data_IF_062493276591
#
_entry.id   IF_062493276591
#
_cell.length_a   1.000
_cell.length_b   1.000
_cell.length_c   1.000
_cell.angle_alpha   90.00
_cell.angle_beta   90.00
_cell.angle_gamma   90.00
#
_symmetry.space_group_name_H-M   'P 1'
#
loop_
_entity.id
_entity.type
_entity.pdbx_description
1 polymer ?
#
# COMPACT_ATOMS: atom_id res chain seq x y z
N UNK A 1 4.18 -13.37 1.05
CA UNK A 1 4.43 -11.96 1.78
C UNK A 1 2.73 -11.68 0.67
N UNK A 2 1.58 -11.81 1.70
CA UNK A 2 0.23 -11.29 1.60
C UNK A 2 -0.19 -10.16 2.37
N UNK A 3 0.63 -9.87 3.50
CA UNK A 3 0.42 -8.77 4.60
C UNK A 3 0.73 -7.23 4.56
N UNK A 4 1.75 -7.60 3.50
CA UNK A 4 1.93 -6.52 2.77
C UNK A 4 1.10 -5.69 2.32
N UNK A 5 0.58 -6.08 1.06
CA UNK A 5 -0.82 -5.56 0.24
C UNK A 5 -1.89 -5.05 1.25
N UNK A 6 -2.63 -5.53 2.51
CA UNK A 6 -3.51 -4.91 3.26
C UNK A 6 -3.43 -3.97 4.41
N UNK A 7 -1.84 -3.79 5.13
CA UNK A 7 -2.04 -3.10 6.14
C UNK A 7 -0.96 -1.57 6.23
N UNK A 8 -0.27 -1.26 5.31
CA UNK A 8 0.22 -0.27 5.31
C UNK A 8 -0.39 1.13 6.39
N UNK A 9 -1.41 1.09 6.37
CA UNK A 9 -2.37 2.02 7.49
C UNK A 9 -2.97 1.63 8.77
N UNK A 10 -2.51 0.26 9.26
CA UNK A 10 -3.00 -0.56 10.47
C UNK A 10 -3.01 0.33 11.48
N UNK A 11 -1.30 0.84 11.31
CA UNK A 11 -1.66 1.53 12.68
C UNK A 11 -2.05 2.78 12.97
N UNK A 12 -2.22 3.56 11.74
CA UNK A 12 -3.10 4.36 11.73
C UNK A 12 -4.47 4.13 11.46
N UNK A 13 -5.13 2.92 11.19
CA UNK A 13 -7.17 2.87 11.56
C UNK A 13 -6.61 2.56 13.11
N UNK A 14 -5.84 1.62 13.73
CA UNK A 14 -5.97 1.46 14.70
C UNK A 14 -6.06 2.78 16.23
N UNK A 15 -4.85 3.68 15.72
CA UNK A 15 -5.22 4.94 16.36
C UNK A 15 -6.33 5.71 16.30
N UNK A 16 -6.62 6.07 15.09
CA UNK A 16 -8.29 6.59 15.19
C UNK A 16 -9.18 6.01 15.67
N UNK A 17 -9.46 4.63 15.57
CA UNK A 17 -10.17 3.75 16.54
C UNK A 17 -10.04 4.08 17.96
N UNK A 18 -8.98 3.92 18.34
CA UNK A 18 -8.47 4.17 19.73
C UNK A 18 -8.90 5.53 20.35
N UNK A 19 -8.88 6.46 19.13
CA UNK A 19 -9.09 7.75 19.71
C UNK A 19 -10.38 8.08 20.11
N UNK A 20 -10.94 7.74 18.92
CA UNK A 20 -13.24 7.71 18.37
C UNK A 20 -13.53 7.22 19.79
N UNK A 21 -12.83 6.02 20.58
CA UNK A 21 -13.29 5.57 21.88
C UNK A 21 -13.82 6.03 22.88
N UNK A 22 -12.10 6.45 22.92
CA UNK A 22 -11.60 7.49 24.35
C UNK A 22 -12.53 8.67 23.90
N UNK A 23 -13.24 9.39 22.91
CA UNK A 23 -13.92 10.28 22.55
C UNK A 23 -15.22 10.31 23.01
N UNK A 24 -15.79 8.60 22.74
CA UNK A 24 -16.59 8.58 23.14
C UNK A 24 -17.36 8.28 24.66
N UNK A 25 -15.88 8.52 25.33
CA UNK A 25 -16.35 7.34 26.80
C UNK A 25 -16.60 8.85 27.61
N UNK A 26 -17.13 8.50 28.69
CA UNK A 26 -18.04 9.95 29.08
C UNK A 26 -17.97 9.15 30.74
N UNK A 27 -17.24 10.10 31.90
CA UNK A 27 -16.83 9.68 33.26
C UNK A 27 -15.48 8.58 33.14
N UNK A 28 -15.59 7.75 34.17
CA UNK A 28 -14.07 7.16 34.78
C UNK A 28 -13.90 5.53 34.04
N UNK A 29 -13.58 5.46 32.69
CA UNK A 29 -13.97 4.20 32.02
C UNK A 29 -11.81 4.16 31.62
N UNK A 30 -11.94 2.39 31.22
CA UNK A 30 -10.91 1.63 31.03
C UNK A 30 -11.10 1.22 29.82
N UNK A 31 -9.97 1.24 28.64
CA UNK A 31 -9.76 0.77 27.70
C UNK A 31 -8.77 -0.35 27.37
N UNK A 32 -8.93 -1.68 27.22
CA UNK A 32 -8.17 -2.70 27.74
C UNK A 32 -7.57 -2.78 26.25
N UNK A 33 -6.64 -3.01 26.13
CA UNK A 33 -5.63 -3.48 24.71
C UNK A 33 -5.11 -5.05 24.63
N UNK A 34 -5.41 -5.70 24.26
CA UNK A 34 -5.00 -7.13 24.53
C UNK A 34 -3.67 -7.43 22.95
N UNK A 35 -2.97 -7.49 23.05
CA UNK A 35 -1.67 -7.70 21.67
C UNK A 35 -0.60 -8.49 22.49
N UNK A 36 0.05 -9.43 21.60
CA UNK A 36 0.83 -10.08 21.99
C UNK A 36 2.79 -9.34 21.64
N UNK A 37 2.52 -7.74 21.38
CA UNK A 37 3.70 -6.97 21.28
C UNK A 37 3.55 -5.75 21.84
N UNK A 38 3.05 -5.28 23.41
CA UNK A 38 2.74 -4.17 24.30
C UNK A 38 4.02 -3.00 23.80
N UNK A 39 4.94 -3.91 23.57
CA UNK A 39 6.54 -2.23 22.81
C UNK A 39 6.15 -1.75 21.95
N UNK A 40 4.85 -1.53 21.12
CA UNK A 40 4.54 -0.76 19.70
C UNK A 40 4.57 0.84 20.08
N UNK A 41 5.17 1.42 19.75
CA UNK A 41 5.09 2.84 19.96
C UNK A 41 3.80 3.29 19.48
N UNK A 42 2.88 2.63 19.04
CA UNK A 42 1.47 3.72 18.73
C UNK A 42 0.59 3.44 20.08
N UNK A 43 1.20 2.28 20.91
CA UNK A 43 0.30 2.38 22.27
C UNK A 43 0.96 3.52 23.21
N UNK A 44 2.27 3.71 23.00
CA UNK A 44 2.30 4.99 24.23
C UNK A 44 2.29 6.15 23.84
N UNK A 45 1.85 6.13 22.11
CA UNK A 45 0.86 7.70 21.84
C UNK A 45 -0.10 7.95 22.35
N UNK A 46 -0.88 6.51 21.85
CA UNK A 46 -2.43 6.77 22.51
C UNK A 46 -2.99 7.12 24.36
N UNK A 47 -1.93 6.48 24.94
CA UNK A 47 -1.50 6.65 26.67
C UNK A 47 -1.51 8.00 26.53
N UNK A 48 -0.42 8.27 26.15
CA UNK A 48 -0.08 10.20 25.96
C UNK A 48 -0.33 11.15 25.49
N UNK A 49 -1.47 10.56 24.47
CA UNK A 49 -2.25 11.30 24.00
C UNK A 49 -1.38 12.26 22.85
N UNK A 50 -0.42 11.88 22.41
CA UNK A 50 0.32 12.24 21.98
C UNK A 50 0.55 11.82 20.45
N UNK A 51 -0.59 12.55 19.97
CA UNK A 51 -1.25 12.87 17.99
C UNK A 51 0.23 12.85 17.12
N UNK A 52 0.97 13.82 17.63
CA UNK A 52 1.94 14.56 16.86
C UNK A 52 3.24 13.86 16.54
N UNK A 53 3.73 13.29 17.64
CA UNK A 53 4.52 11.89 17.58
C UNK A 53 4.16 10.66 17.01
N UNK A 54 2.69 10.02 16.98
CA UNK A 54 2.46 9.35 16.12
C UNK A 54 2.94 9.40 14.86
N UNK A 55 1.76 10.41 14.07
CA UNK A 55 1.92 11.49 13.13
C UNK A 55 3.29 11.37 12.16
N UNK A 56 4.47 11.88 13.13
CA UNK A 56 5.37 12.61 12.24
C UNK A 56 5.88 10.89 11.92
N UNK A 57 6.11 10.15 13.10
CA UNK A 57 6.72 8.86 12.65
C UNK A 57 6.32 7.98 12.02
N UNK A 58 4.53 7.92 11.20
CA UNK A 58 3.97 7.58 10.55
C UNK A 58 4.65 7.75 9.02
N UNK A 59 4.66 9.49 8.74
CA UNK A 59 4.98 9.75 7.69
C UNK A 59 5.82 9.58 7.60
N UNK A 60 7.11 9.50 8.77
CA UNK A 60 8.68 9.00 8.11
C UNK A 60 8.77 8.12 7.74
N UNK A 61 7.91 6.65 7.85
CA UNK A 61 7.96 5.69 8.08
C UNK A 61 7.77 5.48 6.37
N UNK A 62 6.62 5.99 6.13
CA UNK A 62 6.19 6.08 4.93
C UNK A 62 6.50 6.69 3.66
N UNK A 63 7.40 7.91 4.28
CA UNK A 63 8.50 8.90 3.15
C UNK A 63 9.42 7.79 2.77
N UNK A 64 10.29 7.38 4.03
CA UNK A 64 11.22 5.91 3.18
C UNK A 64 10.83 4.83 2.73
N UNK A 65 9.70 4.58 2.97
CA UNK A 65 8.83 3.52 1.74
C UNK A 65 8.43 3.91 0.90
N UNK A 66 8.08 4.95 0.48
CA UNK A 66 7.20 5.18 -0.59
C UNK A 66 6.32 4.79 -0.34
N UNK A 67 5.38 4.93 1.19
CA UNK A 67 3.88 5.13 0.81
C UNK A 67 3.07 6.07 0.12
N UNK A 68 1.93 6.32 0.43
CA UNK A 68 0.96 7.67 0.36
C UNK A 68 1.15 8.08 1.54
N UNK A 69 1.13 9.53 1.59
CA UNK A 69 1.07 10.09 0.56
C UNK A 69 2.18 10.87 -0.31
N UNK A 70 3.20 9.90 -0.49
CA UNK A 70 4.73 10.58 -0.61
C UNK A 70 5.09 9.73 -1.99
N UNK A 71 3.77 8.54 -2.55
CA UNK A 71 4.36 8.31 -3.79
C UNK A 71 2.86 7.56 -3.85
N UNK A 72 1.97 7.59 -5.33
CA UNK A 72 1.14 6.70 -5.24
C UNK A 72 1.12 5.34 -5.64
N UNK A 73 0.23 4.49 -4.63
CA UNK A 73 0.39 2.90 -4.91
C UNK A 73 -0.50 2.36 -6.15
N UNK A 74 -0.20 1.78 -7.38
CA UNK A 74 -1.42 1.56 -8.07
C UNK A 74 -1.25 0.02 -7.93
N UNK A 75 -2.67 -0.53 -7.66
CA UNK A 75 -2.71 -2.03 -8.62
C UNK A 75 -3.15 -2.33 -9.63
N UNK A 76 -2.44 -3.14 -10.18
CA UNK A 76 -2.88 -3.14 -11.52
C UNK A 76 -2.91 -5.21 -12.12
N UNK A 77 -4.34 -5.13 -12.46
CA UNK A 77 -4.63 -6.71 -13.11
C UNK A 77 -4.43 -6.60 -14.65
N UNK A 78 -4.11 -7.67 -15.37
CA UNK A 78 -3.67 -7.72 -16.39
C UNK A 78 -4.16 -9.05 -17.10
N UNK A 79 -4.39 -9.89 -17.74
CA UNK A 79 -4.49 -10.89 -18.45
C UNK A 79 -3.75 -10.86 -19.70
N UNK A 80 -2.97 -12.23 -20.26
CA UNK A 80 -2.27 -12.54 -21.22
C UNK A 80 -1.94 -13.74 -21.64
N UNK A 81 -2.23 -14.48 -22.80
CA UNK A 81 -2.18 -15.52 -23.53
C UNK A 81 -0.59 -15.72 -23.22
N UNK A 82 0.50 -15.30 -23.52
CA UNK A 82 1.45 -15.97 -23.50
C UNK A 82 2.40 -15.16 -22.21
N UNK A 83 1.88 -14.69 -20.93
CA UNK A 83 2.11 -14.23 -19.60
C UNK A 83 3.46 -14.54 -19.64
N UNK A 84 3.81 -15.91 -19.44
CA UNK A 84 4.77 -16.55 -19.05
C UNK A 84 6.22 -16.77 -19.47
N UNK A 85 5.76 -16.05 -20.81
CA UNK A 85 7.24 -15.78 -21.96
C UNK A 85 7.59 -14.46 -21.68
N UNK A 86 6.56 -13.63 -21.55
CA UNK A 86 6.33 -12.07 -21.77
C UNK A 86 7.08 -11.52 -20.01
N UNK A 87 6.45 -12.13 -19.21
CA UNK A 87 6.79 -11.82 -17.84
C UNK A 87 7.75 -10.79 -17.21
N UNK A 88 8.58 -11.32 -17.62
CA UNK A 88 10.49 -11.29 -16.76
C UNK A 88 10.59 -9.73 -18.21
N UNK A 89 10.43 -9.98 -19.17
CA UNK A 89 10.92 -8.66 -19.93
C UNK A 89 9.87 -7.10 -19.36
N UNK A 90 8.30 -7.85 -19.52
CA UNK A 90 7.79 -6.69 -19.33
C UNK A 90 7.43 -6.10 -17.75
N UNK A 91 8.11 -6.48 -16.76
CA UNK A 91 8.29 -6.06 -15.23
C UNK A 91 9.56 -5.80 -15.59
N UNK A 92 10.77 -5.94 -16.56
CA UNK A 92 11.94 -5.09 -16.89
C UNK A 92 11.72 -3.73 -17.11
N UNK A 93 10.90 -3.94 -18.17
CA UNK A 93 10.90 -2.27 -18.99
C UNK A 93 9.64 -1.83 -17.74
N UNK A 94 8.86 -2.22 -17.13
CA UNK A 94 8.27 -1.41 -15.93
C UNK A 94 9.07 -0.57 -14.60
N UNK A 95 10.06 -1.56 -14.67
CA UNK A 95 11.22 -0.94 -13.36
C UNK A 95 11.65 0.95 -13.72
N UNK A 96 11.55 0.70 -14.78
CA UNK A 96 12.29 2.14 -15.21
C UNK A 96 11.00 3.34 -14.78
N UNK A 97 10.18 2.74 -14.35
CA UNK A 97 8.67 4.22 -14.41
C UNK A 97 8.24 3.68 -13.10
N UNK A 98 8.54 2.66 -12.17
CA UNK A 98 8.21 2.25 -11.05
C UNK A 98 9.03 1.07 -10.42
N UNK A 99 8.47 1.58 -8.87
CA UNK A 99 8.81 0.56 -7.96
C UNK A 99 7.79 -0.90 -7.79
N UNK A 100 8.13 -1.72 -8.34
CA UNK A 100 7.32 -3.31 -8.28
C UNK A 100 7.04 -3.82 -6.80
N UNK A 101 6.03 -3.39 -5.81
CA UNK A 101 6.05 -3.93 -4.52
C UNK A 101 5.56 -5.30 -4.69
N UNK A 102 4.82 -5.55 -5.38
CA UNK A 102 4.45 -6.87 -5.09
C UNK A 102 3.82 -8.12 -6.52
N UNK A 103 3.54 -8.89 -6.54
CA UNK A 103 3.46 -9.71 -7.83
C UNK A 103 2.70 -10.67 -7.48
N UNK A 104 1.59 -11.28 -7.63
CA UNK A 104 0.92 -12.24 -7.55
C UNK A 104 0.25 -12.38 -9.02
N UNK A 105 1.15 -13.94 -9.29
CA UNK A 105 0.69 -14.34 -10.96
C UNK A 105 0.16 -15.59 -11.39
N UNK A 106 -0.49 -16.21 -12.07
CA UNK A 106 -0.46 -17.35 -12.51
C UNK A 106 -0.26 -17.47 -14.14
N UNK A 107 -0.75 -18.49 -14.36
CA UNK A 107 -0.17 -18.93 -15.96
C UNK A 107 -0.64 -17.87 -17.46
N UNK A 108 -1.66 -17.30 -16.58
CA UNK A 108 -2.87 -16.12 -17.29
C UNK A 108 -2.79 -14.95 -17.17
N UNK A 109 -2.79 -14.78 -15.98
CA UNK A 109 -3.09 -13.68 -15.08
C UNK A 109 -2.23 -13.13 -14.08
N UNK A 110 -1.95 -11.48 -14.13
CA UNK A 110 -0.90 -11.13 -13.27
C UNK A 110 -2.04 -10.18 -12.10
N UNK A 111 -1.44 -9.92 -10.97
CA UNK A 111 -2.40 -8.83 -10.25
C UNK A 111 -0.57 -8.63 -9.40
N UNK A 112 -0.57 -6.77 -9.85
CA UNK A 112 0.71 -6.25 -9.49
C UNK A 112 0.96 -4.94 -8.95
N UNK A 113 1.68 -4.31 -7.70
CA UNK A 113 1.62 -3.59 -6.96
C UNK A 113 2.64 -2.33 -7.46
N UNK A 114 2.66 -1.58 -7.98
CA UNK A 114 3.53 -0.24 -8.11
C UNK A 114 3.48 0.83 -7.17
N UNK A 115 4.78 1.28 -7.03
CA UNK A 115 4.79 2.38 -6.60
C UNK A 115 5.11 3.57 -7.32
N UNK A 116 4.52 4.83 -7.67
CA UNK A 116 4.92 6.06 -8.57
C UNK A 116 4.76 7.05 -8.31
N UNK A 117 5.85 7.95 -8.20
CA UNK A 117 5.55 9.21 -8.05
C UNK A 117 5.11 10.18 -9.15
N UNK A 118 5.09 9.86 -10.65
CA UNK A 118 4.66 11.10 -11.14
C UNK A 118 3.07 9.47 -12.31
N UNK A 119 2.35 9.78 -12.26
CA UNK A 119 1.28 9.13 -12.31
C UNK A 119 0.90 9.01 -13.94
N UNK A 120 0.61 10.41 -14.55
CA UNK A 120 0.76 10.20 -15.83
C UNK A 120 1.59 9.70 -16.44
N UNK A 121 3.23 9.78 -16.44
CA UNK A 121 4.14 9.43 -16.77
C UNK A 121 4.06 7.59 -17.13
N UNK A 122 3.80 7.31 -15.69
CA UNK A 122 3.25 5.95 -15.46
C UNK A 122 2.49 5.18 -15.95
N UNK A 123 0.89 5.89 -16.31
CA UNK A 123 0.17 5.45 -17.39
C UNK A 123 0.49 4.96 -18.66
N UNK A 124 1.19 6.48 -19.30
CA UNK A 124 1.32 7.01 -20.61
C UNK A 124 2.28 5.62 -20.91
N UNK A 125 3.65 4.99 -19.95
CA UNK A 125 4.67 3.98 -20.53
C UNK A 125 4.11 2.46 -20.01
N UNK A 126 2.47 2.33 -19.23
CA UNK A 126 2.08 1.04 -19.30
C UNK A 126 1.20 0.62 -20.14
N UNK A 127 0.56 1.43 -20.78
CA UNK A 127 -0.11 1.27 -22.36
C UNK A 127 0.86 1.11 -23.06
N UNK A 128 1.91 1.90 -23.49
CA UNK A 128 2.58 1.58 -24.76
C UNK A 128 3.47 -0.17 -24.21
N UNK A 129 3.71 -0.49 -23.03
CA UNK A 129 4.39 -1.74 -22.64
C UNK A 129 3.49 -2.79 -23.06
N UNK A 130 2.45 -2.36 -22.65
CA UNK A 130 0.74 -3.84 -22.59
C UNK A 130 0.89 -3.77 -23.76
N UNK A 131 0.95 -2.72 -25.25
CA UNK A 131 0.26 -2.98 -26.40
C UNK A 131 1.71 -3.45 -27.18
N UNK A 132 2.93 -2.96 -26.85
CA UNK A 132 4.41 -3.73 -27.49
C UNK A 132 3.98 -5.63 -26.93
N UNK A 133 3.47 -6.02 -25.69
CA UNK A 133 3.66 -7.47 -25.13
C UNK A 133 2.39 -7.75 -25.27
N UNK A 134 1.46 -7.44 -25.98
CA UNK A 134 -0.03 -7.49 -26.21
C UNK A 134 -0.82 -8.20 -24.92
N UNK A 135 -0.21 -7.71 -23.45
CA UNK A 135 -1.27 -8.03 -22.58
C UNK A 135 -2.55 -7.31 -22.29
N UNK A 136 -3.33 -7.53 -22.06
CA UNK A 136 -4.74 -7.31 -21.88
C UNK A 136 -4.25 -6.48 -20.19
N UNK A 137 -4.52 -5.26 -19.96
CA UNK A 137 -4.89 -4.60 -19.04
C UNK A 137 -6.53 -4.70 -18.58
N UNK A 138 -6.93 -5.56 -17.33
CA UNK A 138 -8.20 -5.90 -17.03
C UNK A 138 -8.78 -4.29 -16.00
N UNK A 139 -7.73 -4.04 -14.63
CA UNK A 139 -8.36 -3.32 -14.14
C UNK A 139 -6.84 -2.10 -14.04
N UNK A 140 -7.47 -1.17 -13.55
CA UNK A 140 -5.92 0.02 -13.00
C UNK A 140 -7.10 0.08 -11.54
N UNK A 141 -6.26 0.18 -10.51
CA UNK A 141 -7.12 0.45 -9.08
C UNK A 141 -6.07 1.48 -8.78
N UNK A 142 -5.90 2.72 -8.76
CA UNK A 142 -5.57 4.19 -8.08
C UNK A 142 -5.41 4.63 -6.71
N UNK A 143 -4.76 3.87 -5.56
CA UNK A 143 -5.19 3.63 -4.14
C UNK A 143 -6.35 2.65 -3.89
N UNK A 144 -5.97 1.24 -4.34
CA UNK A 144 -6.96 0.20 -3.37
C UNK A 144 -6.95 -0.40 -2.44
N UNK A 145 -6.45 1.05 -1.89
CA UNK A 145 -6.77 0.84 0.03
C UNK A 145 -7.76 2.10 0.69
N UNK A 146 -8.37 2.74 -0.47
CA UNK A 146 -8.99 3.71 0.17
C UNK A 146 -10.34 3.08 -0.08
#
# INVERSE_FOLDING_TARGET
MIAARNEFRSEEKFFLLAEKIKMMMSGENIIIIQTRNPGLDVYGDIVRNDEKSFYNRELSIREKLGFPPYQELIEIRSKSRNWEKNKSTFFDSLREYCDIYEILSDKTKAIFLCKTKERQIFFNALEKIADKYKINIVSVDVCPYF
#
